data_IF_290915618741
#
_entry.id   IF_290915618741
#
_cell.length_a   1.000
_cell.length_b   1.000
_cell.length_c   1.000
_cell.angle_alpha   90.00
_cell.angle_beta   90.00
_cell.angle_gamma   90.00
#
_symmetry.space_group_name_H-M   'P 1'
#
loop_
_entity.id
_entity.type
_entity.pdbx_description
1 polymer ?
#
# COMPACT_ATOMS: atom_id res chain seq x y z
N UNK A 1 -5.07 -17.55 6.85
CA UNK A 1 -4.09 -17.71 5.93
C UNK A 1 -2.45 -17.30 6.93
N UNK A 2 -1.74 -18.71 6.41
CA UNK A 2 -0.55 -18.64 7.19
C UNK A 2 0.21 -17.65 6.29
N UNK A 3 1.58 -16.83 6.97
CA UNK A 3 2.48 -15.76 6.50
C UNK A 3 3.36 -16.62 5.36
N UNK A 4 3.45 -16.81 4.19
CA UNK A 4 4.83 -16.80 3.99
C UNK A 4 5.80 -17.08 4.43
N UNK A 5 6.91 -16.96 4.60
CA UNK A 5 8.62 -16.74 5.08
C UNK A 5 9.74 -17.83 4.74
N UNK A 6 10.06 -16.70 4.56
CA UNK A 6 11.74 -17.30 4.07
C UNK A 6 13.10 -16.49 4.77
N UNK A 7 13.46 -17.29 5.25
CA UNK A 7 15.17 -16.67 5.83
C UNK A 7 16.04 -16.08 4.79
N UNK A 8 16.94 -15.17 5.56
CA UNK A 8 17.90 -14.16 5.06
C UNK A 8 18.42 -15.23 3.99
N UNK A 9 19.12 -16.46 4.30
CA UNK A 9 19.86 -16.74 3.65
C UNK A 9 18.95 -17.65 1.83
N UNK A 10 17.74 -18.18 2.48
CA UNK A 10 16.97 -18.24 1.18
C UNK A 10 16.47 -16.96 0.38
N UNK A 11 16.11 -15.71 0.78
CA UNK A 11 15.98 -14.80 0.17
C UNK A 11 16.79 -14.22 -0.99
N UNK A 12 18.50 -14.03 -0.53
CA UNK A 12 19.53 -13.83 -0.69
C UNK A 12 20.09 -15.21 -1.85
N UNK A 13 19.66 -16.26 -1.95
CA UNK A 13 19.61 -17.12 -2.95
C UNK A 13 18.85 -17.12 -4.31
N UNK A 14 17.46 -17.05 -3.36
CA UNK A 14 16.29 -16.52 -4.51
C UNK A 14 17.07 -14.89 -5.11
N UNK A 15 18.04 -14.28 -5.04
CA UNK A 15 17.98 -12.78 -5.39
C UNK A 15 17.62 -11.82 -4.60
N UNK A 16 16.79 -11.84 -3.49
CA UNK A 16 16.01 -10.74 -3.41
C UNK A 16 17.16 -10.03 -2.49
N UNK A 17 17.50 -8.71 -2.11
CA UNK A 17 18.23 -8.34 -1.11
C UNK A 17 17.69 -6.54 -0.71
N UNK A 18 16.22 -6.71 -0.65
CA UNK A 18 15.70 -5.85 0.34
C UNK A 18 14.28 -6.14 0.66
N UNK A 19 14.29 -5.26 2.48
CA UNK A 19 12.77 -5.81 3.25
C UNK A 19 12.34 -4.40 3.50
N UNK A 20 10.72 -4.46 4.33
CA UNK A 20 10.10 -3.37 4.77
C UNK A 20 9.83 -3.24 6.20
N UNK A 21 9.88 -2.94 7.26
CA UNK A 21 9.76 -3.30 8.49
C UNK A 21 8.10 -3.39 8.56
N UNK A 22 7.45 -3.40 9.01
CA UNK A 22 6.18 -3.83 9.25
C UNK A 22 5.84 -2.98 9.75
N UNK A 23 4.80 -2.17 9.18
CA UNK A 23 3.88 -0.89 9.51
C UNK A 23 4.83 0.11 9.06
N UNK A 24 5.94 0.09 8.53
CA UNK A 24 7.30 1.24 7.35
C UNK A 24 6.90 1.32 5.99
N UNK A 25 7.95 2.38 5.95
CA UNK A 25 7.52 3.25 4.37
C UNK A 25 9.08 3.37 3.49
N UNK A 26 9.95 2.67 4.05
CA UNK A 26 11.21 2.56 3.66
C UNK A 26 11.77 1.32 3.55
N UNK A 27 12.44 1.14 1.99
CA UNK A 27 13.05 -0.21 1.61
C UNK A 27 14.57 0.02 2.77
N UNK A 28 14.77 -1.24 3.42
CA UNK A 28 15.92 -1.20 4.07
C UNK A 28 16.59 -2.25 3.46
N UNK A 29 17.81 -2.61 3.37
CA UNK A 29 18.76 -3.53 3.05
C UNK A 29 18.96 -5.15 4.14
N UNK A 30 19.21 -6.50 3.49
CA UNK A 30 19.11 -7.04 4.45
C UNK A 30 20.18 -7.24 5.50
N UNK A 31 21.34 -6.01 4.89
CA UNK A 31 22.38 -6.08 6.22
C UNK A 31 21.80 -4.76 7.18
N UNK A 32 21.00 -3.76 6.89
CA UNK A 32 20.71 -3.08 7.74
C UNK A 32 19.80 -3.75 8.55
N UNK A 33 19.05 -4.52 8.34
CA UNK A 33 17.81 -5.04 8.93
C UNK A 33 18.12 -5.84 9.90
N UNK A 34 19.58 -6.87 9.77
CA UNK A 34 20.00 -7.69 10.00
C UNK A 34 19.90 -7.79 11.79
N UNK A 35 20.46 -6.99 12.29
CA UNK A 35 20.55 -6.80 13.70
C UNK A 35 19.11 -6.47 14.62
N UNK A 36 17.97 -6.00 13.58
CA UNK A 36 16.29 -6.20 14.29
C UNK A 36 15.62 -7.46 14.03
N UNK A 37 16.08 -8.35 13.09
CA UNK A 37 15.12 -9.30 12.22
C UNK A 37 14.83 -10.41 13.52
N UNK A 38 15.50 -10.12 14.39
CA UNK A 38 14.96 -10.92 15.72
C UNK A 38 13.75 -10.62 16.77
N UNK A 39 13.35 -9.13 16.57
CA UNK A 39 12.68 -8.37 17.15
C UNK A 39 11.53 -7.46 16.45
N UNK A 40 11.69 -7.33 15.15
CA UNK A 40 10.99 -6.85 14.49
C UNK A 40 10.11 -7.64 13.20
N UNK A 41 9.20 -7.53 12.80
CA UNK A 41 8.92 -8.43 11.66
C UNK A 41 9.01 -7.29 10.15
N UNK A 42 9.64 -8.28 9.35
CA UNK A 42 10.11 -7.20 7.79
C UNK A 42 9.43 -8.27 7.06
N UNK A 43 9.07 -7.85 5.91
CA UNK A 43 8.41 -8.32 4.92
C UNK A 43 9.36 -7.74 2.96
N UNK A 44 9.85 -9.26 2.68
CA UNK A 44 10.46 -8.94 1.37
C UNK A 44 9.98 -7.88 0.64
N UNK A 45 10.96 -7.13 -0.12
CA UNK A 45 10.74 -6.83 -1.35
C UNK A 45 11.10 -6.89 -2.95
N UNK A 46 10.34 -7.01 -3.73
CA UNK A 46 10.64 -7.39 -4.96
C UNK A 46 11.68 -6.67 -5.20
N UNK A 47 12.52 -6.83 -6.67
CA UNK A 47 13.90 -6.39 -6.94
C UNK A 47 13.50 -5.53 -8.10
N UNK A 48 12.48 -5.54 -8.86
CA UNK A 48 11.99 -4.59 -9.29
C UNK A 48 10.79 -3.48 -9.02
N UNK A 49 11.37 -2.37 -9.24
CA UNK A 49 10.41 -1.07 -8.79
C UNK A 49 9.62 -1.04 -9.71
N UNK A 50 8.58 -0.44 -9.51
CA UNK A 50 7.09 0.18 -10.12
C UNK A 50 6.56 0.67 -9.84
N UNK A 51 6.02 1.62 -10.96
CA UNK A 51 5.07 2.74 -10.45
C UNK A 51 3.84 2.42 -9.62
N UNK A 52 3.53 3.32 -8.83
CA UNK A 52 2.09 2.80 -8.19
C UNK A 52 1.10 3.89 -8.65
N UNK A 53 -0.36 3.48 -9.26
CA UNK A 53 -1.46 3.92 -9.94
C UNK A 53 -2.50 3.64 -8.59
N UNK A 54 -3.57 4.40 -8.97
CA UNK A 54 -5.07 4.49 -8.09
C UNK A 54 -6.36 4.48 -9.06
N UNK A 55 -7.12 3.86 -8.91
CA UNK A 55 -8.55 3.80 -9.81
C UNK A 55 -9.15 5.01 -9.32
N UNK A 56 -9.91 5.15 -10.43
CA UNK A 56 -10.89 5.94 -9.90
C UNK A 56 -11.76 5.49 -8.81
N UNK A 57 -12.12 4.21 -8.81
CA UNK A 57 -12.99 3.44 -7.65
C UNK A 57 -11.85 4.09 -6.62
N UNK A 58 -10.63 3.60 -6.26
CA UNK A 58 -10.07 3.79 -5.25
C UNK A 58 -10.13 5.96 -4.75
N UNK A 59 -10.51 6.51 -5.69
CA UNK A 59 -10.78 7.77 -5.03
C UNK A 59 -12.09 8.01 -4.69
N UNK A 60 -13.33 7.34 -5.08
CA UNK A 60 -14.46 7.18 -4.97
C UNK A 60 -14.78 6.82 -3.38
N UNK A 61 -14.07 5.98 -3.16
CA UNK A 61 -14.32 4.97 -2.10
C UNK A 61 -13.69 6.23 -0.75
N UNK A 62 -12.60 6.63 -1.01
CA UNK A 62 -11.60 7.31 -0.24
C UNK A 62 -12.61 8.49 -0.08
N UNK A 63 -13.30 8.88 -0.71
CA UNK A 63 -14.59 10.43 -0.34
C UNK A 63 -15.79 9.77 -0.01
N UNK A 64 -15.82 8.47 -0.05
CA UNK A 64 -17.60 7.24 0.65
C UNK A 64 -17.04 7.73 2.20
N UNK A 65 -15.47 6.93 2.12
CA UNK A 65 -14.89 6.81 3.79
C UNK A 65 -15.07 7.96 4.47
N UNK A 66 -14.72 9.15 3.89
CA UNK A 66 -14.54 10.80 4.53
C UNK A 66 -15.93 11.20 4.64
N UNK A 67 -17.05 11.15 4.33
CA UNK A 67 -18.12 11.11 4.10
C UNK A 67 -18.97 10.16 5.51
N UNK A 68 -18.45 8.90 5.22
CA UNK A 68 -19.21 7.74 6.44
C UNK A 68 -18.69 8.09 7.36
N UNK A 69 -17.63 8.69 8.29
CA UNK A 69 -16.54 9.08 9.48
C UNK A 69 -16.86 10.20 9.56
N UNK A 70 -17.65 11.14 9.41
CA UNK A 70 -18.32 12.81 9.78
C UNK A 70 -19.03 11.87 10.96
N UNK A 71 -18.50 12.89 12.13
CA UNK A 71 -19.35 12.57 13.26
C UNK A 71 -19.87 14.33 13.81
N UNK A 72 -20.19 15.23 13.17
CA UNK A 72 -20.01 16.46 13.70
C UNK A 72 -21.62 16.47 12.32
N UNK A 73 -22.14 15.57 11.51
CA UNK A 73 -23.33 15.75 10.29
C UNK A 73 -24.09 14.89 11.27
N UNK A 74 -25.38 15.11 11.60
CA UNK A 74 -26.28 14.23 11.58
C UNK A 74 -26.96 13.76 10.49
N UNK A 75 -26.20 12.27 9.90
CA UNK A 75 -26.93 11.67 8.84
C UNK A 75 -27.21 10.51 9.23
N UNK A 76 -28.49 9.98 9.87
CA UNK A 76 -28.95 9.30 10.55
C UNK A 76 -29.07 7.59 9.58
N UNK A 77 -29.12 8.14 8.30
CA UNK A 77 -29.48 6.77 7.08
C UNK A 77 -28.60 6.78 6.11
N UNK A 78 -27.31 7.43 6.21
CA UNK A 78 -26.26 7.64 5.77
C UNK A 78 -26.36 7.85 4.38
N UNK A 79 -27.43 8.70 3.72
CA UNK A 79 -27.96 9.33 2.83
C UNK A 79 -26.71 10.57 1.78
N UNK A 80 -25.42 10.80 2.75
CA UNK A 80 -24.51 11.48 2.44
C UNK A 80 -23.57 10.52 1.77
N UNK A 81 -23.46 9.34 1.98
CA UNK A 81 -22.95 8.29 1.20
C UNK A 81 -23.81 7.89 0.29
N UNK A 82 -24.68 7.22 0.31
CA UNK A 82 -25.71 7.22 -1.27
C UNK A 82 -25.33 8.05 -2.00
N UNK A 83 -25.37 9.43 -2.22
CA UNK A 83 -25.57 10.89 -2.55
C UNK A 83 -23.98 10.75 -3.67
N UNK A 84 -22.46 10.15 -3.03
CA UNK A 84 -21.33 10.14 -3.68
C UNK A 84 -21.44 8.84 -4.01
N UNK A 85 -22.25 7.56 -4.18
CA UNK A 85 -22.24 6.60 -4.58
C UNK A 85 -23.69 6.41 -5.98
N UNK A 86 -24.16 7.52 -6.36
CA UNK A 86 -24.80 7.77 -7.62
C UNK A 86 -23.81 8.83 -8.14
N UNK A 87 -22.49 9.04 -7.95
CA UNK A 87 -21.79 9.83 -8.91
C UNK A 87 -21.04 8.93 -9.33
N UNK A 88 -21.19 8.70 -11.08
CA UNK A 88 -20.27 7.94 -11.48
C UNK A 88 -19.21 7.89 -11.90
N UNK A 89 -18.26 6.66 -11.73
CA UNK A 89 -16.41 6.74 -11.53
C UNK A 89 -16.05 7.57 -12.54
N UNK A 90 -16.49 7.19 -13.71
CA UNK A 90 -15.60 8.59 -14.42
C UNK A 90 -16.17 9.70 -14.68
N UNK A 91 -16.50 10.26 -13.41
CA UNK A 91 -16.25 11.70 -12.84
C UNK A 91 -14.90 11.93 -12.20
N UNK A 92 -14.15 10.88 -12.03
CA UNK A 92 -13.14 10.64 -10.77
C UNK A 92 -12.28 10.33 -11.92
N UNK A 93 -12.14 10.57 -12.81
CA UNK A 93 -11.24 9.92 -14.25
C UNK A 93 -9.71 10.97 -13.93
N UNK A 94 -10.82 12.46 -13.80
CA UNK A 94 -9.70 13.98 -14.47
C UNK A 94 -8.72 13.69 -13.53
N UNK A 95 -9.49 13.78 -12.03
CA UNK A 95 -8.26 13.65 -10.57
C UNK A 95 -7.29 12.95 -10.70
N UNK A 96 -7.66 11.61 -11.05
CA UNK A 96 -7.00 10.18 -11.22
C UNK A 96 -6.36 9.97 -11.96
N UNK A 97 -5.93 10.93 -13.18
CA UNK A 97 -4.94 11.04 -13.99
C UNK A 97 -4.01 11.66 -13.38
N UNK A 98 -4.67 12.94 -12.62
CA UNK A 98 -3.37 14.65 -12.65
C UNK A 98 -2.73 13.46 -11.25
N UNK A 99 -3.66 13.09 -10.26
CA UNK A 99 -2.76 12.07 -9.44
C UNK A 99 -1.66 10.93 -9.78
N UNK A 100 -1.93 10.17 -11.13
CA UNK A 100 -1.36 9.12 -10.85
C UNK A 100 -0.02 9.88 -12.33
N UNK A 101 -0.22 11.04 -13.14
CA UNK A 101 0.61 11.94 -13.25
C UNK A 101 1.90 12.10 -12.32
N UNK A 102 1.39 12.51 -11.07
CA UNK A 102 2.17 12.92 -10.27
C UNK A 102 3.10 11.46 -9.60
N UNK A 103 2.53 10.51 -8.93
CA UNK A 103 3.33 9.23 -8.76
C UNK A 103 4.22 8.42 -9.86
N UNK A 104 3.46 8.78 -10.69
CA UNK A 104 4.54 8.29 -12.14
C UNK A 104 5.75 8.53 -12.00
N UNK A 105 5.91 10.22 -11.33
CA UNK A 105 7.47 10.70 -11.38
C UNK A 105 8.54 9.99 -10.35
N UNK A 106 7.55 8.67 -9.60
CA UNK A 106 8.69 7.73 -8.82
C UNK A 106 8.53 6.26 -9.16
N UNK A 107 9.39 5.58 -8.24
CA UNK A 107 9.19 4.30 -8.27
C UNK A 107 9.02 3.79 -6.83
N UNK A 108 8.76 2.70 -6.67
CA UNK A 108 8.23 2.04 -5.47
C UNK A 108 8.51 0.57 -5.34
N UNK A 109 8.82 -0.07 -4.50
CA UNK A 109 9.02 -1.44 -4.55
C UNK A 109 8.35 -1.83 -3.52
N UNK A 110 7.71 -2.87 -4.13
CA UNK A 110 6.55 -3.37 -3.92
C UNK A 110 6.58 -4.65 -2.84
N UNK A 111 5.75 -4.82 -1.82
CA UNK A 111 6.58 -5.93 -0.76
C UNK A 111 5.85 -7.32 -1.57
N UNK A 112 6.46 -8.37 -1.83
CA UNK A 112 5.84 -9.92 -2.29
C UNK A 112 5.04 -10.67 -1.36
N UNK A 113 5.08 -9.85 0.34
CA UNK A 113 4.20 -10.45 1.34
C UNK A 113 4.58 -11.83 1.70
N UNK A 114 5.87 -11.77 1.25
CA UNK A 114 6.47 -12.91 2.51
C UNK A 114 7.49 -12.45 3.50
N UNK A 115 7.03 -13.14 4.41
CA UNK A 115 7.70 -12.41 5.89
C UNK A 115 9.20 -13.10 5.83
N UNK A 116 10.19 -11.96 6.31
CA UNK A 116 11.86 -12.48 6.43
C UNK A 116 12.21 -12.72 8.08
N UNK A 117 12.52 -13.93 7.91
CA UNK A 117 12.80 -14.10 9.22
C UNK A 117 14.63 -14.46 9.00
N UNK A 118 15.01 -14.37 10.25
CA UNK A 118 16.70 -14.80 10.14
C UNK A 118 17.56 -15.51 9.49
#
# INVERSE_FOLDING_TARGET
MESLKMTVAEATAEGYSQCVVDGGCRAESFEDAAEYLATRTYWILDNEPTTYSISPDCIKEMVIDHVADQSDVADEDQFLVELVQEIPTSEFDAITELINKKLAERLWWPSIGIQLIP
#
